data_IF_535240843346
#
_entry.id   IF_535240843346
#
_cell.length_a   1.000
_cell.length_b   1.000
_cell.length_c   1.000
_cell.angle_alpha   90.00
_cell.angle_beta   90.00
_cell.angle_gamma   90.00
#
_symmetry.space_group_name_H-M   'P 1'
#
loop_
_entity.id
_entity.type
_entity.pdbx_description
1 polymer ?
#
# COMPACT_ATOMS: atom_id res chain seq x y z
N UNK A 1 -3.43 9.56 -27.80
CA UNK A 1 -3.69 10.78 -26.82
C UNK A 1 -1.78 10.88 -26.23
N UNK A 2 -1.21 12.05 -26.30
CA UNK A 2 0.58 11.73 -25.71
C UNK A 2 0.26 11.97 -24.29
N UNK A 3 0.46 10.91 -23.55
CA UNK A 3 0.91 11.55 -22.09
C UNK A 3 1.74 12.23 -22.10
N UNK A 4 1.09 13.43 -21.53
CA UNK A 4 2.13 14.83 -20.89
C UNK A 4 3.26 13.78 -20.28
N UNK A 5 4.68 13.54 -20.80
CA UNK A 5 5.79 13.53 -20.15
C UNK A 5 6.11 15.14 -19.31
N UNK A 6 5.80 15.76 -17.95
CA UNK A 6 6.13 16.19 -17.69
C UNK A 6 7.22 15.88 -16.44
N UNK A 7 8.06 15.12 -17.41
CA UNK A 7 9.42 14.88 -16.37
C UNK A 7 10.14 16.08 -15.61
N UNK A 8 9.57 15.87 -14.15
CA UNK A 8 10.16 17.04 -13.50
C UNK A 8 11.77 16.57 -13.35
N UNK A 9 13.01 16.67 -14.17
CA UNK A 9 13.80 17.05 -14.05
C UNK A 9 14.14 18.26 -13.48
N UNK A 10 13.86 18.28 -12.07
CA UNK A 10 14.77 19.00 -11.22
C UNK A 10 15.52 18.47 -10.16
N UNK A 11 16.10 17.77 -10.41
CA UNK A 11 16.85 17.32 -9.29
C UNK A 11 16.92 18.52 -8.02
N UNK A 12 16.01 18.82 -7.40
CA UNK A 12 15.78 19.41 -6.03
C UNK A 12 16.16 19.85 -5.09
N UNK A 13 17.40 20.40 -5.43
CA UNK A 13 18.28 20.89 -4.15
C UNK A 13 17.82 21.41 -3.19
N UNK A 14 16.68 21.12 -2.25
CA UNK A 14 15.89 21.37 -1.80
C UNK A 14 16.75 21.41 0.06
N UNK A 15 17.29 20.93 0.25
CA UNK A 15 17.74 20.77 1.64
C UNK A 15 19.13 21.87 1.92
N UNK A 16 19.24 23.07 0.62
CA UNK A 16 20.61 23.93 1.04
C UNK A 16 19.21 24.91 1.10
N UNK A 17 18.69 25.14 0.80
CA UNK A 17 17.73 26.57 0.72
C UNK A 17 16.77 26.49 1.90
N UNK A 18 16.03 25.53 2.70
CA UNK A 18 15.18 25.53 3.18
C UNK A 18 15.86 25.25 4.39
N UNK A 19 17.18 24.61 4.56
CA UNK A 19 17.54 24.89 6.28
C UNK A 19 18.55 26.39 6.08
N UNK A 20 18.39 26.98 5.33
CA UNK A 20 18.84 28.66 5.21
C UNK A 20 18.15 29.39 6.17
N UNK A 21 16.56 28.89 5.62
CA UNK A 21 15.48 29.79 6.15
C UNK A 21 14.70 29.29 7.25
N UNK A 22 15.11 28.16 7.75
CA UNK A 22 14.38 27.52 9.12
C UNK A 22 15.71 28.20 9.89
N UNK A 23 17.16 27.53 9.51
CA UNK A 23 17.89 28.57 10.66
C UNK A 23 17.94 30.05 11.02
N UNK A 24 17.38 30.51 10.01
CA UNK A 24 16.98 31.91 10.22
C UNK A 24 15.78 32.70 11.23
N UNK A 25 14.94 31.96 10.95
CA UNK A 25 14.15 31.98 11.95
C UNK A 25 14.26 31.88 13.70
N UNK A 26 15.20 30.96 13.73
CA UNK A 26 15.49 30.31 15.53
C UNK A 26 16.64 31.37 15.66
N UNK A 27 17.25 32.78 15.28
CA UNK A 27 18.17 33.49 15.98
C UNK A 27 17.95 34.91 15.92
N UNK A 28 16.35 34.94 15.67
CA UNK A 28 15.64 36.28 16.39
C UNK A 28 14.83 36.31 17.68
N UNK A 29 15.25 35.33 19.04
CA UNK A 29 14.43 35.40 19.73
C UNK A 29 15.34 35.70 21.02
N UNK A 30 16.43 36.32 21.53
CA UNK A 30 16.95 36.77 22.74
C UNK A 30 16.59 37.55 23.13
N UNK A 31 15.66 38.07 24.24
CA UNK A 31 15.57 39.44 24.79
C UNK A 31 15.16 38.99 26.26
N UNK A 32 15.78 39.09 27.40
CA UNK A 32 16.07 39.26 28.64
C UNK A 32 15.40 40.04 29.35
N UNK A 33 13.98 39.54 30.30
CA UNK A 33 14.09 40.18 31.95
C UNK A 33 13.39 39.46 32.60
N UNK A 34 13.74 39.39 33.48
CA UNK A 34 13.60 39.63 35.39
C UNK A 34 12.57 39.40 36.07
N UNK A 35 12.54 38.36 37.14
CA UNK A 35 11.92 38.44 38.05
C UNK A 35 10.49 38.73 38.45
N UNK A 36 9.73 37.74 38.82
CA UNK A 36 8.61 37.99 39.49
C UNK A 36 8.14 36.37 40.00
N UNK A 37 8.36 36.42 41.53
CA UNK A 37 7.74 35.10 42.84
C UNK A 37 6.37 34.56 41.92
N UNK A 38 5.70 34.08 42.09
CA UNK A 38 4.85 33.04 42.17
C UNK A 38 4.31 31.81 42.25
N UNK A 39 4.13 31.03 43.09
CA UNK A 39 3.59 29.73 43.54
C UNK A 39 2.68 29.08 42.79
N UNK A 40 2.91 28.10 41.94
CA UNK A 40 1.71 27.51 41.17
C UNK A 40 2.29 26.23 40.41
N UNK A 41 1.83 24.88 41.35
CA UNK A 41 2.27 23.71 40.45
C UNK A 41 0.97 23.79 38.93
N UNK A 42 1.53 23.90 37.78
CA UNK A 42 1.01 23.26 36.96
C UNK A 42 2.29 22.18 35.99
N UNK A 43 1.93 20.68 36.29
CA UNK A 43 2.94 20.41 35.51
C UNK A 43 2.28 19.95 33.79
N UNK A 44 2.41 20.86 33.25
CA UNK A 44 2.45 21.07 31.79
C UNK A 44 3.05 20.19 31.16
N UNK A 45 2.82 19.83 30.82
CA UNK A 45 3.54 18.26 29.47
C UNK A 45 5.12 19.12 28.93
N UNK A 46 5.97 18.21 28.45
CA UNK A 46 7.20 18.62 28.09
C UNK A 46 6.46 17.88 26.61
N UNK A 47 6.25 18.97 25.74
CA UNK A 47 5.56 18.61 24.29
C UNK A 47 7.26 17.65 24.23
N UNK A 48 7.20 16.62 23.40
CA UNK A 48 7.96 15.48 22.98
C UNK A 48 8.43 16.73 21.61
N UNK A 49 9.34 16.84 21.52
CA UNK A 49 9.73 17.59 20.23
C UNK A 49 9.70 16.52 19.15
N UNK A 50 9.22 16.50 17.95
CA UNK A 50 8.98 14.75 17.76
C UNK A 50 10.35 15.36 16.14
N UNK A 51 10.85 14.32 16.56
CA UNK A 51 12.43 14.49 15.60
C UNK A 51 11.96 13.57 14.56
N UNK A 52 11.87 14.58 13.39
CA UNK A 52 11.59 14.05 11.95
C UNK A 52 12.58 13.52 11.07
N UNK A 53 14.08 13.90 11.66
CA UNK A 53 14.98 12.89 10.93
C UNK A 53 15.22 11.56 10.98
N UNK A 54 15.45 11.23 9.51
CA UNK A 54 15.38 9.94 9.07
C UNK A 54 16.42 9.18 10.61
N UNK A 55 15.94 8.10 10.95
CA UNK A 55 16.36 6.93 12.01
C UNK A 55 17.47 6.05 11.07
N UNK A 56 16.67 5.68 9.36
CA UNK A 56 17.22 4.32 9.36
C UNK A 56 18.05 4.66 7.53
N UNK A 57 18.81 3.90 7.50
CA UNK A 57 19.33 3.92 6.00
C UNK A 57 18.46 4.59 4.89
N UNK A 58 18.99 5.74 4.39
CA UNK A 58 18.03 6.33 3.28
C UNK A 58 18.49 6.21 1.79
N UNK A 59 17.68 5.85 1.36
CA UNK A 59 18.00 5.64 -0.39
C UNK A 59 18.21 6.94 -1.19
N UNK A 60 19.31 7.15 -1.87
CA UNK A 60 18.93 8.45 -2.85
C UNK A 60 18.97 8.21 -3.86
N UNK A 61 19.02 9.38 -5.21
CA UNK A 61 18.80 8.72 -6.40
C UNK A 61 17.83 7.86 -7.42
N UNK A 62 16.83 7.86 -6.66
CA UNK A 62 16.03 7.17 -7.19
C UNK A 62 14.64 7.71 -8.02
N UNK A 63 14.27 6.93 -8.62
CA UNK A 63 13.08 7.62 -9.61
C UNK A 63 12.10 6.82 -8.89
N UNK A 64 11.33 7.78 -8.34
CA UNK A 64 9.71 7.77 -7.59
C UNK A 64 8.92 8.97 -8.39
N UNK A 65 7.48 8.08 -8.47
CA UNK A 65 6.58 8.83 -9.24
C UNK A 65 5.21 8.74 -8.18
N UNK A 66 4.99 9.71 -8.00
CA UNK A 66 3.73 10.06 -6.94
C UNK A 66 2.43 10.33 -7.89
N UNK A 67 1.70 9.16 -7.20
CA UNK A 67 0.22 9.22 -8.45
C UNK A 67 -0.55 9.53 -7.22
N UNK A 68 -1.36 10.59 -7.02
CA UNK A 68 -2.86 11.07 -6.23
C UNK A 68 -3.81 10.30 -7.26
N UNK A 69 -4.75 9.47 -6.86
CA UNK A 69 -6.33 9.58 -7.38
C UNK A 69 -7.56 10.14 -6.46
N UNK A 70 -8.32 10.54 -7.29
CA UNK A 70 -9.28 11.33 -6.73
C UNK A 70 -10.64 10.46 -7.23
N UNK A 71 -11.98 10.71 -6.58
CA UNK A 71 -12.86 10.59 -7.54
C UNK A 71 -13.23 10.80 -8.32
N UNK A 72 -13.44 12.43 -8.73
CA UNK A 72 -13.63 13.47 -9.44
C UNK A 72 -12.39 13.07 -11.20
N UNK A 73 -11.86 12.12 -10.92
CA UNK A 73 -10.60 12.30 -12.10
C UNK A 73 -11.79 11.79 -12.99
N UNK A 74 -11.16 11.64 -14.19
CA UNK A 74 -11.99 10.85 -15.49
C UNK A 74 -11.25 9.36 -15.91
N UNK A 75 -10.58 9.26 -15.43
CA UNK A 75 -9.66 7.80 -15.36
C UNK A 75 -9.08 7.47 -13.53
N UNK A 76 -9.69 6.47 -13.34
CA UNK A 76 -9.01 5.75 -12.11
C UNK A 76 -7.45 4.99 -12.31
N UNK A 77 -6.48 6.58 -11.93
CA UNK A 77 -5.12 6.47 -12.27
C UNK A 77 -4.63 4.94 -11.62
N UNK A 78 -4.92 5.16 -10.29
CA UNK A 78 -4.42 3.97 -9.67
C UNK A 78 -4.92 2.34 -9.82
N UNK A 79 -6.14 2.29 -10.28
CA UNK A 79 -6.49 0.92 -10.92
C UNK A 79 -5.73 0.52 -12.28
N UNK A 80 -5.52 1.97 -13.16
CA UNK A 80 -5.14 1.82 -14.43
C UNK A 80 -3.66 1.07 -14.23
N UNK A 81 -2.80 2.09 -13.04
CA UNK A 81 -1.37 1.39 -12.73
C UNK A 81 -1.20 0.43 -12.10
N UNK A 82 -2.19 -0.39 -11.74
CA UNK A 82 -2.17 -1.91 -11.23
C UNK A 82 -2.45 -2.99 -11.81
N UNK A 83 -3.23 -2.37 -13.11
CA UNK A 83 -3.93 -3.18 -14.21
C UNK A 83 -2.24 -3.22 -14.68
N UNK A 84 -1.43 -2.23 -15.23
CA UNK A 84 0.04 -2.19 -15.92
C UNK A 84 0.80 -2.68 -15.46
N UNK A 85 1.15 -2.78 -14.29
CA UNK A 85 1.92 -3.68 -13.28
C UNK A 85 1.50 -5.04 -13.73
N UNK A 86 0.55 -5.50 -13.13
CA UNK A 86 0.19 -6.96 -13.23
C UNK A 86 -0.03 -7.30 -14.69
N UNK A 87 -0.28 -6.45 -15.65
CA UNK A 87 -0.33 -6.93 -17.46
C UNK A 87 1.36 -7.19 -18.23
N UNK A 88 2.05 -6.19 -17.13
CA UNK A 88 3.70 -6.07 -17.95
C UNK A 88 4.77 -6.85 -16.87
N UNK A 89 4.20 -7.67 -15.95
CA UNK A 89 4.84 -8.85 -15.07
C UNK A 89 5.47 -9.89 -15.81
N UNK A 90 6.80 -9.96 -15.64
CA UNK A 90 7.62 -11.07 -16.71
C UNK A 90 7.47 -12.76 -15.08
N UNK A 91 7.98 -12.05 -14.21
CA UNK A 91 8.86 -13.29 -13.56
C UNK A 91 7.70 -13.66 -12.54
N UNK A 92 7.73 -12.49 -11.55
CA UNK A 92 7.07 -12.28 -10.28
C UNK A 92 6.14 -11.08 -10.01
N UNK A 93 4.44 -10.75 -9.34
CA UNK A 93 4.14 -9.79 -8.55
C UNK A 93 3.86 -10.07 -7.26
N UNK A 94 4.45 -9.28 -5.89
CA UNK A 94 3.85 -9.80 -5.08
C UNK A 94 3.24 -8.95 -4.53
N UNK A 95 2.04 -8.54 -4.02
CA UNK A 95 1.03 -7.93 -3.07
C UNK A 95 0.90 -8.15 -1.59
N UNK A 96 0.04 -6.99 -1.33
CA UNK A 96 0.13 -7.15 0.17
C UNK A 96 -0.80 -5.70 0.71
N UNK A 97 -1.90 -6.75 0.56
CA UNK A 97 -3.00 -5.45 1.05
C UNK A 97 -4.23 -5.91 2.47
N UNK A 98 -4.90 -4.81 2.65
CA UNK A 98 -5.99 -5.87 3.98
C UNK A 98 -7.47 -5.99 3.65
N UNK A 99 -7.58 -5.56 2.09
CA UNK A 99 -8.67 -5.48 1.57
C UNK A 99 -8.38 -6.02 0.18
N UNK A 100 -8.84 -7.48 -0.29
CA UNK A 100 -8.92 -7.85 -1.56
C UNK A 100 -10.75 -8.18 -1.87
N UNK A 101 -11.33 -7.01 -2.61
CA UNK A 101 -12.55 -6.86 -2.92
C UNK A 101 -12.26 -6.16 -4.65
N UNK A 102 -11.33 -6.58 -5.22
CA UNK A 102 -10.88 -5.97 -6.72
C UNK A 102 -11.84 -5.55 -7.65
N UNK A 103 -11.62 -4.53 -8.54
CA UNK A 103 -12.61 -4.23 -9.29
C UNK A 103 -12.39 -5.66 -10.55
N UNK A 104 -13.20 -5.81 -11.41
CA UNK A 104 -13.05 -6.67 -12.60
C UNK A 104 -12.30 -6.23 -13.39
N UNK A 105 -11.42 -5.19 -13.73
CA UNK A 105 -10.10 -4.95 -14.34
C UNK A 105 -9.27 -5.84 -14.01
N UNK A 106 -9.29 -5.31 -12.68
CA UNK A 106 -7.83 -5.50 -11.77
C UNK A 106 -7.82 -6.94 -11.65
N UNK A 107 -9.00 -8.15 -11.23
CA UNK A 107 -9.09 -9.29 -11.13
C UNK A 107 -8.97 -9.89 -12.43
N UNK A 108 -8.90 -9.15 -13.90
CA UNK A 108 -8.47 -9.93 -15.00
C UNK A 108 -7.29 -9.71 -14.97
N UNK A 109 -6.79 -8.81 -14.85
CA UNK A 109 -5.50 -8.48 -15.04
C UNK A 109 -4.38 -9.43 -13.90
N UNK A 110 -5.08 -9.81 -12.89
CA UNK A 110 -4.42 -10.58 -12.38
C UNK A 110 -4.76 -11.80 -12.53
N UNK A 111 -5.47 -12.51 -13.03
CA UNK A 111 -6.13 -13.71 -13.84
C UNK A 111 -5.07 -13.51 -14.93
N UNK A 112 -4.89 -13.04 -15.64
CA UNK A 112 -3.94 -12.71 -17.04
C UNK A 112 -2.17 -13.74 -16.52
N UNK A 113 -2.33 -12.38 -15.66
CA UNK A 113 -0.38 -13.12 -15.06
C UNK A 113 -0.33 -14.12 -14.82
N UNK A 114 -1.36 -14.55 -13.68
CA UNK A 114 -1.26 -16.02 -13.01
C UNK A 114 -1.43 -16.98 -14.59
N UNK A 115 -2.13 -16.63 -15.19
CA UNK A 115 -2.10 -17.75 -16.52
C UNK A 115 -1.19 -17.86 -17.48
N UNK A 116 -0.31 -16.57 -17.72
CA UNK A 116 0.94 -16.59 -18.36
C UNK A 116 2.14 -16.69 -17.72
N UNK A 117 1.97 -17.45 -16.29
CA UNK A 117 3.14 -17.90 -15.48
C UNK A 117 3.76 -16.98 -14.98
N UNK A 118 3.53 -15.79 -14.29
CA UNK A 118 3.81 -15.27 -13.85
C UNK A 118 3.38 -15.47 -11.74
N UNK A 119 4.50 -15.86 -11.24
CA UNK A 119 4.59 -15.89 -9.58
C UNK A 119 3.62 -14.88 -8.78
N UNK A 120 2.04 -14.74 -8.67
CA UNK A 120 0.97 -13.95 -8.52
C UNK A 120 0.78 -14.60 -7.11
N UNK A 121 1.97 -13.58 -6.31
CA UNK A 121 1.61 -13.47 -4.69
C UNK A 121 0.48 -12.50 -4.37
N UNK A 122 -0.47 -13.39 -3.47
CA UNK A 122 -1.15 -11.99 -2.37
C UNK A 122 -1.15 -12.26 -0.96
N UNK A 123 -0.95 -11.19 -0.65
CA UNK A 123 -0.64 -11.37 1.31
C UNK A 123 -1.70 -10.51 2.16
N UNK A 124 -2.32 -11.47 2.91
CA UNK A 124 -3.97 -10.92 3.55
C UNK A 124 -3.68 -10.93 4.71
N UNK A 125 -4.25 -10.34 5.54
CA UNK A 125 -4.27 -10.61 7.23
C UNK A 125 -5.67 -11.84 7.54
N UNK A 126 -5.39 -12.69 8.39
CA UNK A 126 -6.24 -13.84 8.32
C UNK A 126 -7.32 -13.39 8.77
N UNK A 127 -7.17 -12.29 10.08
CA UNK A 127 -8.19 -11.62 10.72
C UNK A 127 -9.06 -10.45 10.01
N UNK A 128 -9.57 -9.77 9.65
CA UNK A 128 -10.35 -8.81 9.48
C UNK A 128 -10.18 -7.50 10.50
N UNK A 129 -10.50 -6.49 10.27
CA UNK A 129 -10.51 -5.38 11.77
C UNK A 129 -12.07 -5.26 11.32
N UNK A 130 -12.50 -5.19 10.45
CA UNK A 130 -14.49 -6.05 10.23
C UNK A 130 -14.70 -6.54 9.53
N UNK A 131 -15.78 -7.67 10.34
CA UNK A 131 -16.80 -8.02 10.43
C UNK A 131 -16.91 -8.32 9.01
N UNK A 132 -17.71 -7.08 8.08
CA UNK A 132 -17.74 -7.73 6.61
C UNK A 132 -16.60 -7.66 6.16
N UNK A 133 -15.77 -7.19 5.74
CA UNK A 133 -14.57 -7.77 5.24
C UNK A 133 -13.76 -9.33 5.12
N UNK A 134 -14.03 -9.49 6.22
CA UNK A 134 -13.70 -11.02 6.06
C UNK A 134 -14.22 -11.62 5.18
N UNK A 135 -15.62 -11.95 4.81
CA UNK A 135 -16.63 -12.85 3.95
C UNK A 135 -16.15 -11.70 2.66
N UNK A 136 -16.35 -10.28 2.85
CA UNK A 136 -16.16 -9.67 1.68
C UNK A 136 -15.23 -10.25 0.59
N UNK A 137 -13.60 -9.96 1.40
CA UNK A 137 -12.74 -10.32 0.69
C UNK A 137 -12.53 -11.87 0.48
N UNK A 138 -13.03 -12.67 1.02
CA UNK A 138 -12.94 -14.48 0.71
C UNK A 138 -13.58 -14.71 -0.39
N UNK A 139 -15.03 -13.75 -0.77
CA UNK A 139 -16.03 -13.85 -2.14
C UNK A 139 -14.73 -13.66 -3.60
N UNK A 140 -13.58 -13.58 -3.11
CA UNK A 140 -13.05 -13.12 -3.99
C UNK A 140 -12.01 -14.64 -4.27
N UNK A 141 -11.59 -15.16 -3.33
CA UNK A 141 -10.71 -16.13 -3.07
C UNK A 141 -10.63 -17.17 -4.06
N UNK A 142 -11.49 -17.60 -3.86
CA UNK A 142 -11.86 -18.94 -5.46
C UNK A 142 -11.23 -18.72 -6.63
N UNK A 143 -12.08 -17.25 -7.08
CA UNK A 143 -11.70 -17.33 -8.67
C UNK A 143 -9.94 -16.95 -8.53
N UNK A 144 -9.70 -16.09 -7.65
CA UNK A 144 -7.75 -16.33 -7.59
C UNK A 144 -6.98 -17.39 -7.86
N UNK A 145 -8.03 -18.40 -6.69
CA UNK A 145 -7.17 -19.74 -6.51
C UNK A 145 -7.10 -20.76 -7.82
N UNK A 146 -8.33 -20.83 -8.75
CA UNK A 146 -8.74 -21.28 -9.54
C UNK A 146 -7.44 -21.00 -10.47
N UNK A 147 -6.92 -19.95 -10.92
CA UNK A 147 -6.31 -19.20 -12.10
C UNK A 147 -4.67 -19.67 -11.23
N UNK A 148 -4.54 -19.92 -10.36
CA UNK A 148 -3.26 -20.04 -9.79
C UNK A 148 -2.18 -18.83 -8.82
N UNK A 149 -3.15 -17.77 -8.88
CA UNK A 149 -2.55 -16.57 -8.00
C UNK A 149 -2.54 -17.52 -6.00
N UNK A 150 -1.17 -17.38 -5.36
CA UNK A 150 -1.18 -17.79 -4.02
C UNK A 150 -1.24 -16.69 -3.49
N UNK A 151 -2.38 -17.55 -2.51
CA UNK A 151 -3.11 -16.21 -1.71
C UNK A 151 -2.33 -17.11 -0.19
N UNK A 152 -1.84 -16.03 0.61
CA UNK A 152 -1.31 -16.15 1.90
C UNK A 152 -1.91 -15.58 3.05
N UNK A 153 -2.47 -15.86 4.04
CA UNK A 153 -2.91 -15.31 5.40
C UNK A 153 -1.96 -15.08 6.30
N UNK A 154 -1.59 -14.25 6.85
CA UNK A 154 -1.12 -13.80 7.72
C UNK A 154 -1.63 -13.86 9.39
N UNK A 155 -0.80 -14.88 10.07
CA UNK A 155 -1.51 -14.86 11.48
C UNK A 155 -0.86 -13.93 12.26
N UNK A 156 -1.68 -13.56 13.45
CA UNK A 156 -1.28 -12.79 14.78
C UNK A 156 -1.99 -11.28 14.05
N UNK A 157 -1.22 -10.47 14.22
CA UNK A 157 -1.20 -9.17 13.78
C UNK A 157 -1.68 -8.40 12.52
N UNK A 158 -2.99 -7.59 12.19
CA UNK A 158 -3.40 -7.13 11.36
C UNK A 158 -2.35 -6.26 10.51
N UNK A 159 -2.63 -6.80 9.23
CA UNK A 159 -1.57 -5.72 8.64
C UNK A 159 -2.70 -4.78 7.89
N UNK A 160 -2.40 -3.87 7.53
CA UNK A 160 -2.51 -2.65 7.17
C UNK A 160 -1.89 -1.89 5.93
N UNK A 161 -0.31 -2.50 5.33
CA UNK A 161 0.18 -2.25 4.11
C UNK A 161 -0.64 -2.45 3.09
N UNK A 162 -0.41 -1.53 2.54
CA UNK A 162 -0.82 -1.39 0.43
C UNK A 162 0.72 -1.33 -0.04
N UNK A 163 1.34 -2.68 -0.49
CA UNK A 163 2.25 -2.49 -1.04
C UNK A 163 2.55 -3.66 -2.44
N UNK A 164 3.20 -3.30 -3.19
CA UNK A 164 3.65 -4.35 -4.40
C UNK A 164 4.91 -4.09 -4.55
N UNK A 165 5.42 -5.42 -5.15
CA UNK A 165 7.04 -5.20 -5.82
C UNK A 165 7.20 -6.52 -6.81
N UNK A 166 7.31 -6.22 -8.23
CA UNK A 166 7.40 -6.59 -9.51
C UNK A 166 8.65 -6.52 -10.35
N UNK A 167 9.32 -8.25 -10.42
CA UNK A 167 10.17 -8.56 -10.97
C UNK A 167 11.52 -7.89 -10.99
N UNK A 168 11.99 -7.86 -9.54
CA UNK A 168 13.12 -6.39 -8.78
C UNK A 168 13.42 -5.37 -9.53
N UNK A 169 12.47 -4.69 -9.56
CA UNK A 169 12.48 -3.51 -10.47
C UNK A 169 11.74 -2.56 -10.33
N UNK A 170 10.36 -2.79 -10.05
CA UNK A 170 9.23 -1.87 -9.80
C UNK A 170 8.70 -2.40 -8.37
N UNK A 171 8.40 -1.31 -7.49
CA UNK A 171 7.74 -0.99 -6.80
C UNK A 171 6.68 -0.24 -5.46
N UNK A 172 5.52 -0.17 -5.16
CA UNK A 172 4.62 0.20 -5.26
C UNK A 172 4.52 0.15 -3.61
N UNK A 173 4.16 1.56 -2.39
CA UNK A 173 4.05 1.68 -1.54
C UNK A 173 2.76 2.90 -1.62
N UNK A 174 1.85 2.26 -1.08
CA UNK A 174 0.58 3.88 -0.82
C UNK A 174 -0.88 3.63 0.13
N UNK A 175 -1.17 4.43 0.31
CA UNK A 175 -2.72 4.17 1.17
C UNK A 175 -3.89 3.26 0.00
N UNK A 176 -3.96 2.84 -1.03
CA UNK A 176 -4.67 2.26 -1.83
C UNK A 176 -4.87 0.80 -1.70
N UNK A 177 -5.73 0.68 -1.59
CA UNK A 177 -6.05 -0.91 -1.18
C UNK A 177 -6.04 -1.78 -2.69
N UNK A 178 -6.20 -3.04 -2.48
CA UNK A 178 -7.11 -3.36 -3.82
C UNK A 178 -8.29 -3.79 -3.97
N UNK A 179 -9.49 -2.41 -3.78
CA UNK A 179 -10.98 -2.83 -3.50
C UNK A 179 -11.12 -1.65 -4.42
N UNK A 180 -12.89 -1.79 -4.31
CA UNK A 180 -13.38 -1.33 -5.22
C UNK A 180 -13.27 0.53 -4.95
N UNK A 181 -13.24 0.52 -3.66
CA UNK A 181 -13.18 2.17 -2.85
C UNK A 181 -12.06 2.85 -3.18
N UNK A 182 -11.20 1.96 -3.00
CA UNK A 182 -9.70 2.85 -3.12
C UNK A 182 -9.19 2.97 -4.85
N UNK A 183 -10.12 2.55 -5.85
CA UNK A 183 -10.11 2.81 -7.32
C UNK A 183 -11.18 4.02 -7.66
N UNK A 184 -12.26 4.32 -6.88
CA UNK A 184 -13.34 4.67 -7.29
C UNK A 184 -13.86 5.84 -6.22
N UNK A 185 -14.16 5.43 -4.76
CA UNK A 185 -14.19 6.54 -4.39
C UNK A 185 -13.82 6.85 -3.26
N UNK A 186 -12.34 6.60 -2.87
CA UNK A 186 -11.32 6.93 -2.36
C UNK A 186 -10.53 8.35 -2.74
N UNK A 187 -10.23 9.14 -2.18
CA UNK A 187 -8.95 9.80 -2.10
C UNK A 187 -7.41 9.13 -1.74
N UNK A 188 -6.72 8.67 -2.36
CA UNK A 188 -5.53 7.55 -2.71
C UNK A 188 -4.29 8.32 -3.35
N UNK A 189 -3.18 7.94 -2.56
CA UNK A 189 -1.68 8.22 -2.94
C UNK A 189 -0.78 6.99 -2.73
N UNK A 190 -0.31 6.88 -4.11
CA UNK A 190 0.60 5.81 -3.71
C UNK A 190 1.89 6.10 -4.98
N UNK A 191 3.08 5.84 -4.28
CA UNK A 191 4.68 6.15 -4.95
C UNK A 191 4.83 4.87 -5.85
N UNK A 192 5.39 5.03 -6.86
CA UNK A 192 5.80 4.24 -8.03
C UNK A 192 7.61 4.45 -7.97
N UNK A 193 8.20 3.50 -7.24
CA UNK A 193 9.49 3.11 -7.20
C UNK A 193 10.18 2.34 -8.40
N UNK A 194 10.94 3.11 -9.20
CA UNK A 194 11.75 2.18 -10.57
C UNK A 194 13.33 2.12 -10.01
N UNK A 195 13.58 0.94 -9.03
CA UNK A 195 14.93 1.00 -8.58
C UNK A 195 14.78 -0.35 -8.16
N UNK A 196 16.07 -1.34 -8.66
CA UNK A 196 16.43 -2.59 -8.02
C UNK A 196 16.70 -2.78 -7.00
N UNK A 197 17.43 -2.07 -6.14
CA UNK A 197 18.12 -1.75 -5.09
C UNK A 197 16.67 -1.80 -3.93
N UNK A 198 15.90 -1.54 -3.84
CA UNK A 198 14.23 -0.38 -3.74
C UNK A 198 13.58 -2.17 -3.38
N UNK A 199 13.28 -2.50 -4.81
CA UNK A 199 12.69 -3.75 -5.14
C UNK A 199 13.09 -4.76 -4.29
N UNK A 200 14.55 -5.31 -4.77
CA UNK A 200 15.27 -6.17 -3.74
C UNK A 200 14.83 -6.19 -2.23
N UNK A 201 14.69 -5.21 -1.96
CA UNK A 201 14.86 -4.61 -0.35
C UNK A 201 13.31 -5.25 0.00
N UNK A 202 12.18 -4.45 -0.84
CA UNK A 202 10.81 -4.75 -0.50
C UNK A 202 10.10 -5.98 -0.56
N UNK A 203 10.79 -7.02 -1.52
CA UNK A 203 10.73 -8.33 -1.62
C UNK A 203 11.26 -9.34 -0.68
N UNK A 204 12.21 -8.70 -0.03
CA UNK A 204 13.35 -9.01 1.12
C UNK A 204 11.82 -8.86 2.55
N UNK A 205 11.87 -8.02 2.77
CA UNK A 205 10.42 -7.42 3.50
C UNK A 205 9.34 -8.53 3.35
N UNK A 206 8.91 -8.64 2.29
CA UNK A 206 7.43 -9.91 1.62
C UNK A 206 7.45 -10.69 2.21
N UNK A 207 9.45 -11.61 1.60
CA UNK A 207 9.40 -12.68 2.07
C UNK A 207 9.71 -13.18 3.57
N UNK A 208 10.35 -12.15 4.28
CA UNK A 208 10.53 -12.05 5.17
C UNK A 208 8.82 -12.24 6.25
N UNK A 209 7.77 -11.69 6.18
CA UNK A 209 6.37 -11.42 6.60
C UNK A 209 5.91 -13.01 6.12
N UNK A 210 6.21 -13.59 4.71
CA UNK A 210 5.05 -14.77 4.40
C UNK A 210 6.27 -16.09 5.40
N UNK A 211 6.92 -15.78 6.36
CA UNK A 211 7.35 -16.62 7.40
C UNK A 211 6.21 -16.84 8.45
N UNK A 212 5.30 -15.74 8.57
CA UNK A 212 3.82 -15.96 9.87
C UNK A 212 2.61 -15.84 8.82
N UNK A 213 2.60 -16.47 7.40
CA UNK A 213 1.43 -16.92 6.84
C UNK A 213 1.51 -18.16 6.33
N UNK A 214 -0.21 -18.38 6.34
CA UNK A 214 -0.28 -19.97 6.05
C UNK A 214 -0.48 -19.95 4.36
N UNK A 215 -0.19 -20.47 3.33
CA UNK A 215 -0.52 -20.71 2.04
C UNK A 215 -2.05 -21.59 2.21
N UNK A 216 -2.85 -20.61 1.11
CA UNK A 216 -4.48 -20.92 1.34
C UNK A 216 -3.81 -22.20 -0.23
N UNK A 217 -4.61 -22.84 -0.19
CA UNK A 217 -4.96 -24.25 -1.17
C UNK A 217 -5.97 -24.06 -1.53
N UNK A 218 -6.34 -24.25 -2.52
CA UNK A 218 -7.65 -24.52 -3.66
C UNK A 218 -8.44 -25.62 -2.76
N UNK A 219 -7.65 -26.74 -2.37
CA UNK A 219 -8.22 -28.31 -1.81
C UNK A 219 -9.08 -27.54 -0.53
N UNK A 220 -7.92 -26.96 0.39
CA UNK A 220 -8.45 -26.88 1.83
C UNK A 220 -9.33 -25.44 1.54
N UNK A 221 -9.57 -25.20 0.64
CA UNK A 221 -10.22 -23.45 0.18
C UNK A 221 -11.85 -24.51 -0.19
N UNK A 222 -11.81 -24.99 -0.95
CA UNK A 222 -13.37 -26.06 -1.48
C UNK A 222 -13.78 -27.16 -0.48
N UNK A 223 -12.45 -27.59 0.67
CA UNK A 223 -13.51 -28.06 1.96
C UNK A 223 -14.06 -27.60 2.68
N UNK A 224 -14.78 -26.04 2.83
CA UNK A 224 -15.12 -25.55 3.52
C UNK A 224 -16.64 -25.98 3.38
N UNK A 225 -17.67 -25.90 4.56
CA UNK A 225 -19.24 -25.92 4.26
C UNK A 225 -19.76 -25.23 3.01
N UNK A 226 -20.94 -25.33 2.86
CA UNK A 226 -21.19 -25.22 1.24
C UNK A 226 -22.36 -23.76 1.81
N UNK A 227 -22.48 -23.59 3.41
CA UNK A 227 -23.29 -22.81 3.73
C UNK A 227 -22.14 -21.22 3.61
N UNK A 228 -20.88 -21.48 3.97
CA UNK A 228 -19.99 -20.41 3.47
C UNK A 228 -19.98 -19.64 1.89
N UNK A 229 -20.27 -20.85 1.34
CA UNK A 229 -20.04 -20.38 -0.02
C UNK A 229 -21.64 -19.20 -0.54
N UNK A 230 -22.33 -19.85 0.08
CA UNK A 230 -23.81 -19.07 -0.66
C UNK A 230 -23.60 -17.70 0.82
N UNK A 231 -23.39 -17.41 1.80
CA UNK A 231 -23.04 -16.01 2.28
C UNK A 231 -21.71 -15.52 1.87
N UNK A 232 -20.72 -15.54 1.52
CA UNK A 232 -20.05 -15.08 0.76
C UNK A 232 -20.65 -14.56 -0.64
N UNK A 233 -20.82 -15.64 -1.45
CA UNK A 233 -21.97 -15.13 -2.57
C UNK A 233 -22.84 -13.82 -2.60
N UNK A 234 -23.32 -14.16 -1.32
CA UNK A 234 -24.42 -12.80 -1.05
C UNK A 234 -23.35 -11.82 -0.54
N UNK A 235 -23.08 -11.67 -0.12
CA UNK A 235 -22.07 -10.55 0.43
C UNK A 235 -20.93 -10.09 -0.67
N UNK A 236 -20.70 -10.64 -2.02
CA UNK A 236 -20.24 -10.08 -3.13
C UNK A 236 -21.13 -9.41 -4.16
N UNK A 237 -22.70 -9.47 -3.40
CA UNK A 237 -23.17 -8.40 -4.09
C UNK A 237 -23.23 -7.04 -3.96
N UNK A 238 -22.71 -7.01 -2.62
CA UNK A 238 -22.58 -5.82 -1.39
C UNK A 238 -21.51 -5.15 -1.49
N UNK A 239 -20.35 -5.45 -2.23
CA UNK A 239 -18.98 -5.94 -2.28
C UNK A 239 -18.69 -4.26 -2.93
N UNK A 240 -19.45 -3.88 -3.73
CA UNK A 240 -18.84 -2.04 -4.20
C UNK A 240 -19.50 -1.14 -3.27
N UNK A 241 -20.77 -1.56 -2.40
CA UNK A 241 -20.81 -0.68 -0.81
C UNK A 241 -19.87 -0.60 -0.10
N UNK A 242 -19.23 -1.91 0.54
CA UNK A 242 -18.38 -1.92 1.28
C UNK A 242 -17.40 -1.26 1.34
#
# INVERSE_FOLDING_TARGET
YPMAKKTVTESVDVTAREHKALNSVASTGSATRETGSATGDNDLSTEQEIDFRATHQTLRNKLVQIVPDEPDLPLPILQLSYEWALQHAQKYIYLQTPYFVPTEPVMDALKTAALCGVDVRLMLPEVADNLLMRPANRAYYEEALQVGVRIFLRKGEFIHAKTFVCDDYLSSIGSANLDFRSFAINYEVNSYIYDEETALMNKGIFMYDLRQCHELTLEAWNARPWYCRILESFIRLFAPLL
#
